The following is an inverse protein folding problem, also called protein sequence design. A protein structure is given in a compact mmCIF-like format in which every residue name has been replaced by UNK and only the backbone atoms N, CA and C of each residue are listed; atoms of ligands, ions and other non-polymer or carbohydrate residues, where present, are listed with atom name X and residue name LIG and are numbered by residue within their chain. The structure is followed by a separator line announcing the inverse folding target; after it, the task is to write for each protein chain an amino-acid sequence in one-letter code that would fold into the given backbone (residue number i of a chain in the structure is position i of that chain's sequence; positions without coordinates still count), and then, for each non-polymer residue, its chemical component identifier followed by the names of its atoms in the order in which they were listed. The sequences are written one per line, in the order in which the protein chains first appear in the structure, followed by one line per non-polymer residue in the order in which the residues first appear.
data_IF_185316096233
#
_entry.id   IF_185316096233
#
_cell.length_a   1.000
_cell.length_b   1.000
_cell.length_c   1.000
_cell.angle_alpha   90.00
_cell.angle_beta   90.00
_cell.angle_gamma   90.00
#
_symmetry.space_group_name_H-M   'P 1'
#
loop_
_entity.id
_entity.type
_entity.pdbx_description
1 polymer ?
#
# COMPACT_ATOMS: atom_id res chain seq x y z
N UNK A 1 -13.44 18.87 9.36
CA UNK A 1 -13.68 17.72 9.04
C UNK A 1 -12.52 17.23 8.44
N UNK A 2 -12.11 15.93 8.45
CA UNK A 2 -11.50 15.38 8.12
C UNK A 2 -11.64 14.61 6.95
N UNK A 3 -10.79 14.43 5.88
CA UNK A 3 -10.98 13.50 5.00
C UNK A 3 -11.17 12.23 4.78
N UNK A 4 -11.86 11.42 3.76
CA UNK A 4 -12.14 10.53 4.18
C UNK A 4 -11.18 9.18 3.86
N UNK A 5 -11.22 8.22 4.35
CA UNK A 5 -9.73 7.42 3.84
C UNK A 5 -9.59 7.23 2.73
N UNK A 6 -8.51 7.12 2.12
CA UNK A 6 -7.87 6.53 0.53
C UNK A 6 -8.60 7.56 0.17
N UNK A 7 -8.89 8.55 0.15
CA UNK A 7 -9.60 9.89 -0.87
C UNK A 7 -8.45 9.95 -1.79
N UNK A 8 -7.43 9.86 -1.32
CA UNK A 8 -6.17 9.86 -3.32
C UNK A 8 -6.33 8.78 -3.57
N UNK A 9 -6.88 7.28 -3.48
CA UNK A 9 -7.03 6.43 -4.05
C UNK A 9 -8.08 6.54 -5.33
N UNK A 10 -8.55 7.48 -6.39
CA UNK A 10 -9.33 7.63 -7.25
C UNK A 10 -9.43 6.66 -8.12
N UNK A 11 -10.48 7.03 -8.73
CA UNK A 11 -10.57 6.11 -10.02
C UNK A 11 -9.26 6.24 -11.29
N UNK A 12 -8.89 7.37 -11.22
CA UNK A 12 -7.56 7.96 -11.97
C UNK A 12 -6.20 6.88 -11.55
N UNK A 13 -6.27 7.23 -10.03
CA UNK A 13 -4.75 6.50 -9.50
C UNK A 13 -5.07 5.02 -9.36
N UNK A 14 -6.03 4.26 -9.34
CA UNK A 14 -6.71 2.99 -9.85
C UNK A 14 -5.82 2.34 -10.85
N UNK A 15 -6.61 2.95 -12.28
CA UNK A 15 -6.02 2.86 -12.93
C UNK A 15 -4.63 2.88 -13.77
N UNK A 16 -3.80 4.00 -13.25
CA UNK A 16 -2.49 4.22 -12.93
C UNK A 16 -1.91 2.99 -12.53
N UNK A 17 -2.61 3.00 -11.00
CA UNK A 17 -1.47 1.27 -10.46
C UNK A 17 -1.57 0.09 -11.21
N UNK A 18 -2.90 -0.14 -11.38
CA UNK A 18 -3.25 -1.46 -12.45
C UNK A 18 -2.40 -1.67 -13.51
N UNK A 19 -1.46 -0.55 -14.10
CA UNK A 19 -0.79 -0.55 -15.35
C UNK A 19 0.44 -1.35 -14.90
N UNK A 20 0.95 -1.37 -14.20
CA UNK A 20 2.33 -1.63 -13.72
C UNK A 20 2.85 -1.73 -12.38
N UNK A 21 1.87 -1.52 -11.32
CA UNK A 21 2.18 -1.73 -9.69
C UNK A 21 1.90 -2.74 -8.96
N UNK A 22 0.05 -2.97 -9.36
CA UNK A 22 -0.29 -4.27 -8.28
C UNK A 22 -0.57 -5.41 -9.81
N UNK A 23 -0.57 -6.70 -9.00
CA UNK A 23 -0.81 -8.31 -9.66
C UNK A 23 -2.24 -7.52 -10.48
N UNK A 24 -2.64 -8.74 -11.09
CA UNK A 24 -3.93 -8.86 -12.07
C UNK A 24 -5.07 -9.11 -10.97
N UNK A 25 -5.83 -7.99 -10.87
CA UNK A 25 -7.28 -8.21 -9.64
C UNK A 25 -7.01 -7.21 -8.45
N UNK A 26 -5.53 -7.20 -8.32
CA UNK A 26 -5.85 -6.50 -6.62
C UNK A 26 -5.78 -4.96 -6.88
N UNK A 27 -6.30 -4.55 -5.81
CA UNK A 27 -6.47 -3.20 -5.03
C UNK A 27 -5.34 -2.80 -4.53
N UNK A 28 -5.34 -1.68 -4.78
CA UNK A 28 -4.57 -0.13 -3.91
C UNK A 28 -4.49 -0.60 -2.59
N UNK A 29 -5.79 -0.85 -2.21
CA UNK A 29 -5.78 -0.75 -0.58
C UNK A 29 -5.20 -2.41 -0.19
N UNK A 30 -5.41 -3.27 -0.70
CA UNK A 30 -4.90 -4.86 -0.51
C UNK A 30 -2.75 -4.78 -0.77
N UNK A 31 -2.96 -4.36 -1.43
CA UNK A 31 -1.74 -3.73 -1.97
C UNK A 31 -0.67 -2.60 -0.90
N UNK A 32 -1.58 -1.73 -0.12
CA UNK A 32 -0.75 -1.44 0.72
C UNK A 32 -0.75 -2.33 2.39
N UNK A 33 -1.79 -2.90 2.13
CA UNK A 33 -2.02 -4.43 3.36
C UNK A 33 -0.82 -5.39 3.43
N UNK A 34 -0.51 -5.59 2.58
CA UNK A 34 0.99 -6.46 2.07
C UNK A 34 2.04 -6.20 1.90
N UNK A 35 2.32 -4.52 1.93
CA UNK A 35 3.59 -4.17 2.21
C UNK A 35 3.39 -4.23 3.46
N UNK A 36 2.72 -3.33 4.09
CA UNK A 36 2.59 -3.36 5.88
C UNK A 36 2.86 -4.15 6.29
N UNK A 37 2.11 -5.91 5.89
CA UNK A 37 2.78 -6.80 6.80
C UNK A 37 3.57 -7.56 6.90
N UNK A 38 4.61 -6.96 5.69
CA UNK A 38 5.68 -7.92 5.20
C UNK A 38 7.21 -6.79 6.20
N UNK A 39 6.38 -5.75 6.04
CA UNK A 39 7.19 -4.40 7.21
C UNK A 39 7.41 -4.65 8.64
N UNK A 40 6.28 -5.15 9.12
CA UNK A 40 5.66 -5.79 10.27
C UNK A 40 7.11 -7.13 10.59
N UNK A 41 6.61 -8.10 9.33
CA UNK A 41 6.98 -9.06 9.55
C UNK A 41 8.59 -9.09 10.11
N UNK A 42 9.35 -7.63 9.15
CA UNK A 42 11.02 -7.56 8.61
C UNK A 42 11.50 -6.98 10.58
N UNK A 43 10.52 -6.21 10.82
CA UNK A 43 10.81 -5.09 11.90
C UNK A 43 10.19 -5.92 13.52
N UNK A 44 9.40 -6.96 13.42
CA UNK A 44 8.96 -8.20 14.49
C UNK A 44 7.93 -6.85 15.57
N UNK A 45 7.61 -5.23 14.83
CA UNK A 45 6.91 -4.87 15.56
C UNK A 45 5.63 -5.31 15.37
N UNK A 46 4.63 -5.61 16.60
CA UNK A 46 3.55 -6.15 16.46
C UNK A 46 2.53 -4.85 16.27
N UNK A 47 1.49 -4.85 15.46
CA UNK A 47 0.28 -3.36 15.33
C UNK A 47 1.58 -2.47 13.91
N UNK A 48 2.58 -2.63 13.60
CA UNK A 48 3.23 -1.50 12.64
C UNK A 48 2.03 -1.76 11.69
N UNK A 49 1.60 -2.81 11.19
CA UNK A 49 1.19 -3.01 9.69
C UNK A 49 -0.39 -2.11 9.87
N UNK A 50 -1.09 -2.25 11.35
CA UNK A 50 -2.03 -1.22 11.38
C UNK A 50 -1.96 0.42 11.04
N UNK A 51 -1.21 0.62 11.58
CA UNK A 51 -0.38 2.06 12.08
C UNK A 51 0.22 2.56 10.42
N UNK A 52 0.91 1.83 10.02
CA UNK A 52 1.33 2.08 8.35
C UNK A 52 0.69 2.13 7.54
N UNK A 53 -0.45 1.28 7.37
CA UNK A 53 -2.08 1.51 6.33
C UNK A 53 -2.51 2.35 7.23
N UNK A 54 -2.98 2.74 8.33
CA UNK A 54 -3.61 4.13 8.82
C UNK A 54 -3.12 5.29 8.35
N UNK A 55 -1.60 5.57 8.11
CA UNK A 55 -1.01 6.43 7.50
C UNK A 55 -0.79 6.88 6.45
N UNK A 56 -1.17 5.75 5.58
CA UNK A 56 -0.95 5.37 4.03
C UNK A 56 -3.04 5.87 4.05
N UNK A 57 -3.78 5.41 4.59
CA UNK A 57 -5.41 5.51 4.06
C UNK A 57 -5.25 7.23 4.43
N UNK A 58 -4.59 8.14 5.32
CA UNK A 58 -4.34 9.56 5.51
C UNK A 58 -3.95 10.39 4.41
N UNK A 59 -2.87 9.12 3.73
CA UNK A 59 -2.17 10.11 2.35
C UNK A 59 -0.81 10.82 2.80
N UNK A 60 -0.31 10.66 3.88
CA UNK A 60 0.28 10.93 4.69
C UNK A 60 2.06 10.76 4.31
N UNK A 61 2.48 9.99 3.77
CA UNK A 61 3.64 10.14 2.88
C UNK A 61 2.84 8.98 1.32
N UNK A 62 3.98 8.97 0.38
CA UNK A 62 4.30 7.99 -0.76
C UNK A 62 5.23 7.07 -0.87
N UNK A 63 4.84 6.12 -1.28
CA UNK A 63 6.19 5.14 -1.42
C UNK A 63 6.55 4.93 -2.87
N UNK A 64 7.94 4.61 -3.14
CA UNK A 64 8.50 4.38 -4.13
C UNK A 64 8.07 3.83 -5.21
N UNK A 65 8.57 3.53 -6.78
CA UNK A 65 7.80 2.56 -7.40
C UNK A 65 8.44 0.93 -6.94
N UNK A 66 10.09 0.66 -6.79
CA UNK A 66 10.31 -0.41 -6.39
C UNK A 66 9.61 -1.11 -5.15
N UNK A 67 9.07 -0.15 -4.31
CA UNK A 67 8.35 -0.93 -3.01
C UNK A 67 7.20 -1.50 -3.52
N UNK A 68 6.02 -0.45 -4.59
CA UNK A 68 4.79 -1.10 -4.56
C UNK A 68 5.07 -2.25 -5.88
N UNK A 69 6.08 -1.88 -6.23
CA UNK A 69 6.39 -3.82 -7.49
C UNK A 69 6.55 -4.40 -7.05
N UNK A 70 7.63 -4.22 -5.98
CA UNK A 70 8.39 -5.49 -5.65
C UNK A 70 8.24 -6.09 -3.91
N UNK A 71 8.26 -5.24 -2.76
CA UNK A 71 8.33 -5.17 -1.97
C UNK A 71 7.29 -6.41 -1.14
N UNK A 72 7.74 -7.44 -0.41
CA UNK A 72 6.93 -8.36 0.29
C UNK A 72 7.00 -9.51 -0.82
N UNK A 73 7.07 -9.37 -2.30
CA UNK A 73 6.51 -10.32 -3.44
C UNK A 73 7.54 -11.52 -3.25
N UNK A 74 7.32 -12.36 -3.72
CA UNK A 74 8.27 -13.69 -3.79
C UNK A 74 8.77 -13.52 -5.00
N UNK A 75 9.04 -12.32 -5.96
CA UNK A 75 9.94 -12.82 -6.96
C UNK A 75 11.15 -13.16 -6.89
N UNK A 76 11.63 -14.04 -7.85
CA UNK A 76 12.63 -15.05 -7.77
C UNK A 76 13.67 -14.87 -7.85
#
# INVERSE_FOLDING_TARGET
MGKELFYWVTPETRTFMERGYLDEGQSVEERVREIAERAEEILGMEGFADEFQHCMSKGWFSLSTPVWVNFGKKKG
#
